data_IF_333954102663
#
_entry.id   IF_333954102663
#
_cell.length_a   1.000
_cell.length_b   1.000
_cell.length_c   1.000
_cell.angle_alpha   90.00
_cell.angle_beta   90.00
_cell.angle_gamma   90.00
#
_symmetry.space_group_name_H-M   'P 1'
#
loop_
_entity.id
_entity.type
_entity.pdbx_description
1 polymer ?
#
# COMPACT_ATOMS: atom_id res chain seq x y z
N UNK A 1 -19.80 0.24 -0.44
CA UNK A 1 -21.35 0.93 -0.61
C UNK A 1 -21.40 1.05 -2.21
N UNK A 2 -20.74 1.76 -2.53
CA UNK A 2 -21.09 2.04 -4.10
C UNK A 2 -20.44 1.13 -5.15
N UNK A 3 -20.01 0.15 -4.88
CA UNK A 3 -19.38 -0.77 -6.20
C UNK A 3 -19.78 -1.99 -5.87
N UNK A 4 -21.27 -1.72 -4.80
CA UNK A 4 -21.63 -3.31 -4.82
C UNK A 4 -22.78 -3.71 -5.91
N UNK A 5 -23.33 -2.74 -6.40
CA UNK A 5 -23.83 -2.78 -7.40
C UNK A 5 -22.99 -3.18 -8.68
N UNK A 6 -22.34 -2.14 -9.06
CA UNK A 6 -21.13 -2.72 -10.35
C UNK A 6 -21.13 -4.22 -10.28
N UNK A 7 -20.75 -4.94 -9.23
CA UNK A 7 -19.87 -6.17 -8.61
C UNK A 7 -21.09 -6.80 -9.16
N UNK A 8 -22.21 -6.82 -7.97
CA UNK A 8 -23.83 -7.79 -8.36
C UNK A 8 -23.87 -7.65 -10.08
N UNK A 9 -23.93 -6.85 -10.83
CA UNK A 9 -23.99 -6.88 -12.73
C UNK A 9 -23.32 -7.90 -13.08
N UNK A 10 -21.78 -7.17 -12.69
CA UNK A 10 -20.87 -8.20 -13.22
C UNK A 10 -20.77 -10.13 -12.53
N UNK A 11 -21.15 -9.84 -11.72
CA UNK A 11 -21.76 -11.54 -11.22
C UNK A 11 -23.07 -11.97 -11.95
N UNK A 12 -23.89 -11.31 -12.07
CA UNK A 12 -25.10 -11.65 -13.07
C UNK A 12 -24.82 -11.92 -14.26
N UNK A 13 -23.72 -11.19 -14.80
CA UNK A 13 -23.29 -11.32 -16.22
C UNK A 13 -22.35 -12.50 -16.37
N UNK A 14 -22.31 -13.26 -14.83
CA UNK A 14 -21.09 -15.05 -15.07
C UNK A 14 -19.86 -14.54 -14.61
N UNK A 15 -20.26 -12.77 -13.72
CA UNK A 15 -18.57 -13.51 -13.42
C UNK A 15 -18.20 -13.92 -11.68
N UNK A 16 -17.36 -15.18 -12.02
CA UNK A 16 -17.32 -15.69 -11.11
C UNK A 16 -16.52 -14.47 -9.79
N UNK A 17 -16.65 -15.20 -8.23
CA UNK A 17 -15.98 -14.42 -7.33
C UNK A 17 -14.65 -14.38 -7.37
N UNK A 18 -13.78 -15.69 -7.80
CA UNK A 18 -12.34 -15.66 -8.36
C UNK A 18 -11.87 -14.78 -9.44
N UNK A 19 -12.51 -13.91 -10.19
CA UNK A 19 -12.16 -13.06 -11.45
C UNK A 19 -12.46 -11.39 -9.98
N UNK A 20 -13.40 -11.46 -9.77
CA UNK A 20 -13.45 -10.27 -8.79
C UNK A 20 -12.47 -10.02 -7.76
N UNK A 21 -11.42 -11.16 -7.05
CA UNK A 21 -10.72 -11.36 -5.80
C UNK A 21 -9.53 -11.23 -7.11
N UNK A 22 -9.43 -11.89 -8.55
CA UNK A 22 -7.95 -10.92 -9.16
C UNK A 22 -8.07 -9.85 -9.40
N UNK A 23 -9.10 -9.11 -9.63
CA UNK A 23 -8.87 -7.69 -9.94
C UNK A 23 -8.64 -7.04 -9.04
N UNK A 24 -8.97 -7.16 -7.22
CA UNK A 24 -8.65 -6.46 -6.37
C UNK A 24 -7.11 -6.87 -5.88
N UNK A 25 -6.95 -7.99 -5.87
CA UNK A 25 -5.25 -8.35 -5.58
C UNK A 25 -4.37 -7.91 -6.55
N UNK A 26 -4.77 -7.61 -8.17
CA UNK A 26 -3.96 -6.55 -9.03
C UNK A 26 -4.27 -5.27 -8.62
N UNK A 27 -4.87 -4.49 -8.20
CA UNK A 27 -5.30 -3.26 -7.94
C UNK A 27 -4.17 -2.93 -6.40
N UNK A 28 -4.35 -3.81 -5.47
CA UNK A 28 -3.62 -3.97 -4.40
C UNK A 28 -2.20 -3.60 -4.45
N UNK A 29 -1.43 -4.77 -5.44
CA UNK A 29 -0.46 -5.05 -6.12
C UNK A 29 0.23 -3.67 -6.38
N UNK A 30 -0.11 -2.82 -7.55
CA UNK A 30 -0.24 -1.78 -8.26
C UNK A 30 -0.07 -0.26 -7.33
N UNK A 31 -1.18 -0.31 -6.40
CA UNK A 31 -0.88 0.34 -5.66
C UNK A 31 0.47 0.46 -4.33
N UNK A 32 0.80 -0.93 -3.81
CA UNK A 32 1.72 -1.13 -3.20
C UNK A 32 3.37 -0.62 -3.85
N UNK A 33 3.19 -1.25 -5.17
CA UNK A 33 4.37 -0.96 -6.17
C UNK A 33 4.16 0.71 -6.09
N UNK A 34 3.59 1.64 -6.77
CA UNK A 34 3.07 3.08 -7.14
C UNK A 34 3.96 3.45 -5.50
N UNK A 35 3.16 3.20 -4.79
CA UNK A 35 3.45 3.51 -3.08
C UNK A 35 4.85 3.55 -2.82
N UNK A 36 5.74 2.03 -2.75
CA UNK A 36 6.64 2.29 -2.95
C UNK A 36 7.96 3.09 -3.75
N UNK A 37 7.65 3.01 -4.92
CA UNK A 37 8.57 4.04 -5.85
C UNK A 37 8.12 5.28 -5.94
N UNK A 38 7.39 5.17 -4.91
CA UNK A 38 7.18 7.41 -4.61
C UNK A 38 7.98 7.44 -3.49
N UNK A 39 7.60 6.06 -2.38
CA UNK A 39 7.89 6.44 -0.86
C UNK A 39 9.24 6.45 -0.65
N UNK A 40 10.13 5.36 -1.50
CA UNK A 40 11.84 5.66 -1.57
C UNK A 40 12.09 7.08 -1.98
N UNK A 41 12.24 7.73 -3.02
CA UNK A 41 12.62 8.96 -3.39
C UNK A 41 12.19 9.49 -1.94
N UNK A 42 11.28 9.57 -1.82
CA UNK A 42 10.28 10.33 -1.04
C UNK A 42 11.14 10.29 0.76
N UNK A 43 11.69 9.01 1.01
CA UNK A 43 12.16 8.84 2.33
C UNK A 43 13.73 9.24 2.19
N UNK A 44 14.26 8.94 0.86
CA UNK A 44 15.58 9.41 1.00
C UNK A 44 16.08 10.54 0.75
N UNK A 45 14.97 11.51 -0.06
CA UNK A 45 15.45 13.14 -0.04
C UNK A 45 14.89 13.64 1.25
N UNK A 46 13.89 12.82 2.60
CA UNK A 46 13.66 13.63 3.71
C UNK A 46 15.35 13.36 4.41
N UNK A 47 15.91 11.95 4.29
CA UNK A 47 17.23 11.69 4.70
C UNK A 47 18.18 12.67 4.14
N UNK A 48 18.66 13.30 3.02
CA UNK A 48 19.17 14.03 2.83
C UNK A 48 19.01 15.35 3.44
N UNK A 49 17.86 15.99 3.26
CA UNK A 49 17.62 16.97 3.89
C UNK A 49 17.75 17.18 5.03
N UNK A 50 17.46 16.41 6.23
CA UNK A 50 17.82 16.17 7.45
C UNK A 50 19.44 15.96 7.79
N UNK A 51 20.48 15.44 6.76
CA UNK A 51 21.75 15.91 6.66
C UNK A 51 22.24 16.92 6.53
N UNK A 52 21.63 17.67 5.65
CA UNK A 52 21.82 19.14 5.25
C UNK A 52 21.46 20.41 6.19
N UNK A 53 20.39 19.87 6.55
CA UNK A 53 19.66 21.13 7.60
C UNK A 53 20.56 21.30 8.93
N UNK A 54 20.12 19.95 9.66
CA UNK A 54 20.50 19.59 10.65
C UNK A 54 21.82 19.92 10.88
N UNK A 55 22.37 20.67 11.20
CA UNK A 55 24.05 20.83 12.22
C UNK A 55 23.99 20.53 13.80
N UNK A 56 24.74 19.58 14.10
CA UNK A 56 24.63 19.77 15.54
C UNK A 56 25.34 20.67 15.95
N UNK A 57 25.40 21.65 16.96
CA UNK A 57 26.72 22.46 17.42
C UNK A 57 27.40 21.55 17.75
N UNK A 58 29.01 22.06 17.34
CA UNK A 58 29.75 21.20 17.46
C UNK A 58 30.48 21.32 18.86
N UNK A 59 30.14 22.11 19.91
CA UNK A 59 30.31 22.07 21.20
C UNK A 59 30.06 20.64 22.08
N UNK A 60 29.68 19.98 22.01
CA UNK A 60 28.88 18.75 22.82
C UNK A 60 28.81 17.31 22.29
N UNK A 61 28.91 17.10 20.72
CA UNK A 61 29.08 16.14 20.42
C UNK A 61 30.16 15.67 19.16
N UNK A 62 31.04 14.71 19.61
CA UNK A 62 32.12 14.69 18.86
C UNK A 62 31.87 14.05 17.54
N UNK A 63 30.57 14.46 17.55
CA UNK A 63 30.31 13.65 15.57
C UNK A 63 29.58 14.61 14.93
N UNK A 64 30.63 15.56 13.98
CA UNK A 64 30.11 16.54 13.32
C UNK A 64 29.04 16.85 12.52
N UNK A 65 28.16 15.43 12.23
CA UNK A 65 27.59 15.27 10.82
C UNK A 65 26.50 13.48 11.60
N UNK A 66 25.50 13.72 11.98
CA UNK A 66 24.44 12.46 11.88
C UNK A 66 24.87 11.37 10.86
N UNK A 67 25.64 10.53 11.34
CA UNK A 67 26.18 9.44 9.98
C UNK A 67 24.60 8.79 9.49
N UNK A 68 23.72 9.26 8.66
CA UNK A 68 22.46 8.24 8.18
C UNK A 68 23.27 7.54 7.24
N UNK A 69 23.54 6.60 7.82
CA UNK A 69 23.65 4.96 7.34
C UNK A 69 22.51 4.59 6.38
N UNK A 70 22.11 4.83 4.97
CA UNK A 70 21.01 4.34 4.40
C UNK A 70 21.49 2.54 3.87
N UNK A 71 21.55 1.94 4.36
CA UNK A 71 20.93 0.15 4.39
C UNK A 71 20.15 -0.18 3.76
N UNK A 72 20.80 -0.80 2.40
CA UNK A 72 19.85 -1.03 1.63
C UNK A 72 18.43 -2.11 2.15
N UNK A 73 19.26 -2.98 3.08
CA UNK A 73 18.44 -3.77 4.10
C UNK A 73 17.16 -3.21 4.68
N UNK A 74 17.62 -2.15 5.34
CA UNK A 74 16.43 -1.61 5.87
C UNK A 74 15.10 -0.98 4.82
N UNK A 75 15.99 -0.33 3.39
CA UNK A 75 15.40 -0.11 2.66
C UNK A 75 14.59 -1.55 1.96
N UNK A 76 15.04 -2.32 1.74
CA UNK A 76 14.32 -3.93 1.20
C UNK A 76 13.18 -4.03 2.11
N UNK A 77 13.53 -4.45 3.72
CA UNK A 77 12.76 -4.42 4.79
C UNK A 77 11.35 -3.40 4.78
N UNK A 78 11.35 -2.07 4.46
CA UNK A 78 10.49 -1.14 4.65
C UNK A 78 9.13 -1.49 3.29
N UNK A 79 10.57 -1.69 2.09
CA UNK A 79 9.54 -2.47 0.82
C UNK A 79 8.37 -3.33 1.10
N UNK A 80 9.20 -4.50 1.49
CA UNK A 80 8.44 -5.91 1.64
C UNK A 80 7.10 -5.60 2.82
N UNK A 81 7.52 -4.87 3.61
CA UNK A 81 6.52 -5.11 4.64
C UNK A 81 5.32 -4.01 4.50
N UNK A 82 5.81 -2.68 3.35
CA UNK A 82 4.92 -1.95 2.94
C UNK A 82 3.85 -2.52 1.88
N UNK A 83 4.52 -3.65 1.08
CA UNK A 83 3.85 -4.26 0.31
C UNK A 83 3.07 -5.50 1.07
N UNK A 84 3.17 -6.34 1.91
CA UNK A 84 2.78 -7.57 2.70
C UNK A 84 1.53 -6.69 3.46
N UNK A 85 1.51 -5.12 4.23
CA UNK A 85 0.45 -4.69 4.73
C UNK A 85 -0.37 -4.01 3.52
N UNK A 86 -0.25 -3.66 2.40
CA UNK A 86 -1.21 -3.74 1.55
C UNK A 86 -2.25 -4.57 0.49
N UNK A 87 -1.14 -5.67 0.79
CA UNK A 87 -1.56 -7.10 0.10
C UNK A 87 -2.41 -7.63 1.13
N UNK A 88 -2.25 -7.81 2.39
CA UNK A 88 -3.01 -8.10 4.19
C UNK A 88 -4.14 -6.68 3.92
N UNK A 89 -3.98 -5.67 4.09
CA UNK A 89 -5.27 -4.76 3.80
C UNK A 89 -6.24 -5.36 2.61
N UNK A 90 -5.89 -5.53 1.25
CA UNK A 90 -6.72 -6.21 -0.14
C UNK A 90 -7.50 -7.20 0.32
N UNK A 91 -6.73 -8.37 1.34
CA UNK A 91 -7.61 -9.39 1.48
C UNK A 91 -8.94 -9.47 2.11
N UNK A 92 -8.92 -8.35 3.25
CA UNK A 92 -10.44 -8.13 3.82
C UNK A 92 -11.36 -7.63 3.08
N UNK A 93 -11.38 -6.43 1.90
CA UNK A 93 -12.56 -6.22 1.39
C UNK A 93 -12.79 -7.31 -0.10
N UNK A 94 -11.45 -8.04 -0.41
CA UNK A 94 -11.53 -9.10 -1.60
C UNK A 94 -12.60 -9.94 -0.53
N UNK A 95 -12.64 -10.30 0.29
CA UNK A 95 -13.18 -11.37 1.19
C UNK A 95 -14.90 -11.16 1.14
N UNK A 96 -15.33 -9.55 1.31
CA UNK A 96 -16.31 -9.48 1.21
C UNK A 96 -16.93 -8.68 0.28
N UNK A 97 -16.44 -8.65 -1.01
CA UNK A 97 -17.47 -8.33 -2.14
C UNK A 97 -16.91 -9.60 -2.71
N UNK A 98 -16.60 -10.84 -2.49
CA UNK A 98 -16.41 -12.37 -2.82
C UNK A 98 -17.70 -12.99 -2.27
N UNK A 99 -18.24 -12.74 -1.54
CA UNK A 99 -19.39 -12.80 -0.08
C UNK A 99 -20.76 -12.38 -0.66
N UNK A 100 -20.71 -11.27 -1.29
CA UNK A 100 -21.68 -10.34 -1.58
C UNK A 100 -22.79 -11.33 -2.97
N UNK A 101 -23.82 -11.52 -1.80
CA UNK A 101 -24.91 -12.21 -2.60
C UNK A 101 -25.54 -11.13 -4.18
N UNK A 102 -25.83 -11.60 -5.00
CA UNK A 102 -26.40 -10.55 -6.02
C UNK A 102 -27.67 -10.42 -5.95
N UNK A 103 -28.23 -11.18 -5.32
CA UNK A 103 -29.74 -11.03 -5.17
C UNK A 103 -30.14 -10.31 -3.48
N UNK A 104 -28.87 -9.63 -2.75
CA UNK A 104 -29.13 -8.91 -1.28
C UNK A 104 -29.17 -7.66 -2.09
N UNK A 105 -28.18 -7.28 -3.54
CA UNK A 105 -27.62 -5.94 -3.81
C UNK A 105 -28.52 -5.53 -4.75
N UNK A 106 -29.76 -6.47 -4.85
CA UNK A 106 -31.00 -5.83 -5.53
C UNK A 106 -32.17 -5.35 -4.83
N UNK A 107 -31.93 -6.21 -3.48
CA UNK A 107 -33.18 -6.06 -2.66
C UNK A 107 -32.82 -4.75 -1.54
N UNK A 108 -32.43 -4.11 -2.15
CA UNK A 108 -31.43 -2.97 -0.90
C UNK A 108 -31.77 -1.63 -1.71
N UNK A 109 -32.88 -1.59 -2.95
CA UNK A 109 -33.60 -0.60 -3.15
C UNK A 109 -35.06 -1.01 -2.81
#
# INVERSE_FOLDING_TARGET
VEKHREIAILKAMGATGRAVMRIFILHGLVIGIVGTVIGIPLGYSFCWAIQTFYTLPGDVYYLSRIPVNIKIVDVLTVAVSAITITFLATIHPCRQAARLDPAEAIRYE
#
